data_IF_565964565437
#
_entry.id   IF_565964565437
#
_cell.length_a   1.000
_cell.length_b   1.000
_cell.length_c   1.000
_cell.angle_alpha   90.00
_cell.angle_beta   90.00
_cell.angle_gamma   90.00
#
_symmetry.space_group_name_H-M   'P 1'
#
loop_
_entity.id
_entity.type
_entity.pdbx_description
1 polymer ?
#
# COMPACT_ATOMS: atom_id res chain seq x y z
N UNK A 1 10.33 -25.86 -21.50
CA UNK A 1 10.82 -25.99 -20.34
C UNK A 1 11.03 -24.51 -18.94
N UNK A 2 10.70 -24.56 -18.24
CA UNK A 2 10.48 -23.40 -17.22
C UNK A 2 11.54 -22.46 -16.91
N UNK A 3 11.47 -21.31 -17.28
CA UNK A 3 12.63 -20.14 -16.31
C UNK A 3 12.77 -19.26 -17.42
N UNK A 4 11.89 -18.11 -17.05
CA UNK A 4 11.80 -16.75 -16.48
C UNK A 4 10.90 -16.10 -15.19
N UNK A 5 11.91 -16.13 -14.36
CA UNK A 5 11.34 -15.72 -12.99
C UNK A 5 10.38 -14.11 -13.38
N UNK A 6 9.29 -14.49 -12.74
CA UNK A 6 8.25 -13.42 -12.74
C UNK A 6 8.04 -12.22 -11.94
N UNK A 7 8.93 -11.46 -12.72
CA UNK A 7 9.39 -10.27 -12.23
C UNK A 7 8.84 -9.18 -12.90
N UNK A 8 8.79 -9.06 -14.50
CA UNK A 8 7.82 -8.35 -15.14
C UNK A 8 6.64 -7.69 -14.52
N UNK A 9 5.86 -8.61 -13.99
CA UNK A 9 4.04 -8.90 -14.05
C UNK A 9 3.94 -8.13 -12.39
N UNK A 10 4.55 -8.52 -11.83
CA UNK A 10 5.18 -7.99 -10.74
C UNK A 10 5.50 -6.59 -10.51
N UNK A 11 6.41 -5.80 -11.10
CA UNK A 11 6.81 -4.67 -11.00
C UNK A 11 5.70 -3.89 -11.75
N UNK A 12 5.17 -4.23 -13.04
CA UNK A 12 3.72 -3.70 -13.39
C UNK A 12 2.86 -3.36 -12.69
N UNK A 13 2.25 -4.41 -12.12
CA UNK A 13 1.17 -4.69 -10.82
C UNK A 13 1.80 -3.48 -9.99
N UNK A 14 2.74 -3.06 -9.69
CA UNK A 14 3.39 -2.45 -8.36
C UNK A 14 2.70 -1.07 -8.29
N UNK A 15 3.59 -0.50 -10.41
CA UNK A 15 3.67 0.15 -10.49
C UNK A 15 2.06 1.01 -10.68
N UNK A 16 0.88 0.28 -10.90
CA UNK A 16 -0.45 0.81 -11.47
C UNK A 16 -1.00 0.60 -9.74
N UNK A 17 -0.77 -0.23 -8.90
CA UNK A 17 -0.75 -0.08 -7.33
C UNK A 17 -0.27 1.57 -6.58
N UNK A 18 1.09 1.95 -6.96
CA UNK A 18 1.80 3.08 -6.68
C UNK A 18 0.84 4.24 -7.10
N UNK A 19 0.58 4.33 -8.49
CA UNK A 19 -0.20 5.30 -9.14
C UNK A 19 -1.85 5.37 -8.31
N UNK A 20 -2.26 4.25 -8.31
CA UNK A 20 -3.65 4.47 -7.76
C UNK A 20 -3.48 4.75 -6.25
N UNK A 21 -2.64 4.51 -5.11
CA UNK A 21 -2.34 4.60 -3.84
C UNK A 21 -2.31 5.74 -3.55
N UNK A 22 -1.07 6.59 -4.44
CA UNK A 22 -0.67 8.10 -3.94
C UNK A 22 -1.40 9.02 -5.10
N UNK A 23 -2.67 9.07 -5.85
CA UNK A 23 -3.68 9.43 -6.16
C UNK A 23 -4.82 10.16 -4.95
N UNK A 24 -5.17 8.96 -4.14
CA UNK A 24 -6.07 9.19 -3.34
C UNK A 24 -5.33 9.67 -1.35
N UNK A 25 -4.15 9.91 -1.56
CA UNK A 25 -3.38 10.42 -0.50
C UNK A 25 -3.90 11.99 -0.39
N UNK A 26 -3.45 12.33 0.58
CA UNK A 26 -3.79 13.84 0.81
C UNK A 26 -2.07 14.39 0.77
N UNK A 27 -1.67 15.77 0.59
CA UNK A 27 -0.62 15.92 0.33
C UNK A 27 -0.18 15.93 1.45
N UNK A 28 -0.22 16.09 2.53
CA UNK A 28 0.72 15.74 3.94
C UNK A 28 0.97 13.75 3.95
N UNK A 29 -0.04 13.10 3.69
CA UNK A 29 0.50 11.88 4.06
C UNK A 29 1.58 11.17 2.56
N UNK A 30 2.56 10.32 3.08
CA UNK A 30 3.20 9.92 2.13
C UNK A 30 3.36 8.39 2.05
N UNK A 31 3.52 8.00 0.87
CA UNK A 31 3.35 6.37 0.31
C UNK A 31 5.06 6.18 0.55
N UNK A 32 5.20 5.12 0.80
CA UNK A 32 6.71 4.23 0.69
C UNK A 32 6.16 3.22 0.42
N UNK A 33 7.71 2.87 -0.82
CA UNK A 33 7.31 1.08 -1.11
C UNK A 33 9.00 0.65 -0.20
N UNK A 34 8.29 -0.56 0.49
CA UNK A 34 9.23 -1.33 1.69
C UNK A 34 9.83 -2.86 0.74
N UNK A 35 10.90 -3.28 0.68
CA UNK A 35 11.26 -4.69 0.41
C UNK A 35 10.47 -5.27 -0.67
N UNK A 36 10.25 -4.12 -1.89
CA UNK A 36 10.07 -5.10 -3.33
C UNK A 36 8.71 -5.22 -3.27
N UNK A 37 7.81 -5.96 -2.24
CA UNK A 37 6.73 -6.26 -2.37
C UNK A 37 5.38 -5.97 -1.43
N UNK A 38 5.54 -4.62 -0.71
CA UNK A 38 4.76 -3.97 -0.10
C UNK A 38 4.93 -2.23 0.07
N UNK A 39 3.61 -1.75 0.52
CA UNK A 39 3.75 -0.14 0.68
C UNK A 39 3.38 -0.20 2.01
N UNK A 40 3.69 1.26 2.38
CA UNK A 40 3.14 1.95 3.80
C UNK A 40 3.22 3.10 3.58
N UNK A 41 2.05 3.25 4.33
CA UNK A 41 1.78 4.94 4.18
C UNK A 41 1.83 6.03 5.96
N UNK A 42 2.64 6.71 5.66
CA UNK A 42 2.63 7.78 6.78
C UNK A 42 1.39 8.81 6.98
N UNK A 43 0.01 9.09 7.84
CA UNK A 43 -0.50 9.81 7.93
C UNK A 43 -0.81 10.76 8.86
N UNK A 44 0.12 11.65 8.61
CA UNK A 44 0.23 12.59 9.94
C UNK A 44 -1.15 12.77 9.93
N UNK A 45 -1.43 13.37 11.42
CA UNK A 45 -2.73 13.81 12.38
C UNK A 45 -3.48 13.38 12.21
N UNK A 46 -3.57 12.14 11.89
CA UNK A 46 -4.14 10.73 11.76
C UNK A 46 -4.42 9.86 13.09
N UNK A 47 -5.60 9.79 14.02
CA UNK A 47 -5.78 8.52 14.51
C UNK A 47 -5.85 7.32 13.92
N UNK A 48 -6.24 6.69 14.75
CA UNK A 48 -6.45 4.91 14.34
C UNK A 48 -7.88 5.23 13.10
N UNK A 49 -8.73 5.27 13.98
CA UNK A 49 -10.11 5.63 12.97
C UNK A 49 -9.54 6.49 11.46
N UNK A 50 -9.10 7.03 11.57
CA UNK A 50 -8.59 8.06 10.19
C UNK A 50 -8.15 7.21 9.53
N UNK A 51 -6.79 6.54 10.33
CA UNK A 51 -5.91 5.25 9.33
C UNK A 51 -6.61 4.09 8.82
N UNK A 52 -7.76 3.89 9.59
CA UNK A 52 -8.46 3.01 8.96
C UNK A 52 -9.56 3.22 8.23
N UNK A 53 -9.95 4.76 7.60
CA UNK A 53 -10.69 5.14 6.91
C UNK A 53 -9.68 5.04 5.52
N UNK A 54 -8.66 5.53 5.64
CA UNK A 54 -7.62 5.75 4.61
C UNK A 54 -7.44 4.25 3.91
N UNK A 55 -7.22 2.81 5.17
CA UNK A 55 -6.54 2.06 4.48
C UNK A 55 -7.81 1.36 3.76
N UNK A 56 -9.08 1.48 4.46
CA UNK A 56 -10.63 0.55 3.65
C UNK A 56 -10.72 1.11 2.55
N UNK A 57 -10.64 2.36 2.41
CA UNK A 57 -10.77 3.38 0.85
C UNK A 57 -9.54 3.39 0.23
N UNK A 58 -8.22 3.20 0.50
CA UNK A 58 -7.38 2.32 -0.40
C UNK A 58 -7.50 0.92 -0.80
N UNK A 59 -8.26 -0.22 0.09
CA UNK A 59 -8.49 -1.87 -0.53
C UNK A 59 -9.97 -1.85 -1.53
N UNK A 60 -10.68 -0.60 -1.18
CA UNK A 60 -11.97 -0.32 -2.11
C UNK A 60 -11.19 -0.13 -3.73
N UNK A 61 -10.56 0.91 -4.03
CA UNK A 61 -10.07 1.90 -4.77
C UNK A 61 -8.94 0.63 -5.66
N UNK A 62 -7.86 0.30 -5.23
CA UNK A 62 -7.65 -1.21 -5.89
C UNK A 62 -8.17 -2.16 -6.37
N UNK A 63 -9.52 -2.72 -5.52
CA UNK A 63 -10.48 -3.63 -5.87
C UNK A 63 -11.56 -3.13 -7.33
N UNK A 64 -11.61 -1.53 -7.34
CA UNK A 64 -11.97 -0.95 -8.36
C UNK A 64 -11.65 -0.72 -9.29
N UNK A 65 -10.52 -0.53 -9.17
CA UNK A 65 -9.45 0.05 -10.03
C UNK A 65 -9.69 -1.21 -11.38
N UNK A 66 -9.62 -0.59 -12.61
CA UNK A 66 -9.58 -1.69 -13.82
C UNK A 66 -8.33 -2.05 -14.05
N UNK A 67 -7.62 -3.12 -13.58
CA UNK A 67 -5.88 -3.42 -14.25
C UNK A 67 -6.02 -4.17 -16.03
N UNK A 68 -7.19 -3.59 -16.76
CA UNK A 68 -7.49 -3.93 -18.22
C UNK A 68 -5.63 -3.76 -18.94
N UNK A 69 -5.45 -2.88 -18.48
CA UNK A 69 -4.10 -1.63 -19.02
C UNK A 69 -2.89 -2.69 -18.15
N UNK A 70 -2.76 -3.97 -17.77
CA UNK A 70 -1.57 -4.39 -17.10
C UNK A 70 -1.50 -5.93 -18.53
N UNK A 71 -0.02 -5.73 -19.18
CA UNK A 71 -0.15 -6.92 -19.95
C UNK A 71 0.53 -8.47 -19.15
N UNK A 72 -0.29 -8.12 -18.07
CA UNK A 72 -0.22 -9.52 -17.01
C UNK A 72 -1.01 -10.08 -17.48
N UNK A 73 -1.06 -11.41 -17.33
CA UNK A 73 -2.21 -12.09 -16.93
C UNK A 73 -3.42 -12.19 -15.97
N UNK A 74 -2.84 -11.74 -14.86
CA UNK A 74 -3.25 -11.44 -13.62
C UNK A 74 -4.21 -10.14 -13.47
N UNK A 75 -5.43 -10.39 -14.53
CA UNK A 75 -6.64 -9.20 -14.38
C UNK A 75 -6.92 -8.74 -13.07
N UNK A 76 -7.37 -9.16 -11.61
CA UNK A 76 -7.16 -8.63 -10.91
C UNK A 76 -6.03 -8.53 -9.90
N UNK A 77 -6.00 -7.57 -9.08
CA UNK A 77 -5.13 -7.07 -7.77
C UNK A 77 -6.13 -7.22 -6.59
N UNK A 78 -5.26 -7.83 -5.57
CA UNK A 78 -6.26 -7.38 -4.25
C UNK A 78 -5.52 -6.52 -3.60
N UNK A 79 -5.46 -6.15 -2.17
CA UNK A 79 -4.60 -5.84 -1.60
C UNK A 79 -5.21 -5.93 0.03
N UNK A 80 -4.25 -6.21 1.05
CA UNK A 80 -4.73 -6.08 2.24
C UNK A 80 -3.69 -4.82 3.02
N UNK A 81 -4.69 -4.20 3.90
CA UNK A 81 -4.50 -2.88 4.34
C UNK A 81 -4.44 -3.29 6.03
N UNK A 82 -3.11 -3.27 6.93
CA UNK A 82 -3.18 -3.13 8.41
C UNK A 82 -2.98 -1.70 8.84
N UNK A 83 -3.66 -1.06 9.44
CA UNK A 83 -3.19 0.01 10.15
C UNK A 83 -2.82 0.30 11.74
N UNK A 84 -1.96 1.00 12.17
CA UNK A 84 -1.58 1.47 13.61
C UNK A 84 -1.49 3.32 13.98
N UNK A 85 -1.66 3.80 14.91
CA UNK A 85 -1.66 4.74 15.53
C UNK A 85 -0.78 4.72 16.63
N UNK A 86 0.59 5.76 16.58
CA UNK A 86 1.13 6.34 17.71
C UNK A 86 0.63 7.36 18.48
N UNK A 87 -0.12 6.22 19.97
CA UNK A 87 -0.64 6.98 20.92
C UNK A 87 0.68 8.08 22.05
N UNK A 88 0.60 8.96 22.46
CA UNK A 88 0.81 9.60 23.46
C UNK A 88 1.96 9.19 24.64
N UNK A 89 0.40 8.19 24.74
CA UNK A 89 1.08 6.74 25.82
C UNK A 89 1.67 5.52 25.57
N UNK A 90 2.11 5.56 24.07
CA UNK A 90 3.28 4.49 23.98
C UNK A 90 4.56 5.06 24.14
N UNK A 91 4.93 4.45 25.88
CA UNK A 91 6.06 4.80 26.08
C UNK A 91 7.42 4.38 24.82
N UNK A 92 8.10 5.14 24.35
CA UNK A 92 9.62 4.86 23.39
C UNK A 92 10.53 4.10 24.58
N UNK A 93 10.48 2.88 24.99
CA UNK A 93 11.36 2.37 26.12
C UNK A 93 11.85 1.62 24.67
N UNK A 94 12.71 2.53 24.43
CA UNK A 94 14.00 1.99 23.84
C UNK A 94 14.43 0.87 24.34
N UNK A 95 14.22 -0.36 23.79
CA UNK A 95 14.34 -1.70 24.15
C UNK A 95 15.93 -1.71 24.00
N UNK A 96 16.62 -1.43 24.39
CA UNK A 96 18.19 -1.98 24.10
C UNK A 96 18.65 -3.35 23.73
N UNK A 97 18.50 -3.77 22.29
CA UNK A 97 19.28 -4.76 22.11
C UNK A 97 20.43 -5.08 22.28
#
# INVERSE_FOLDING_TARGET
MWLINNTEDGDEALEVVSVVLNANMRGADRLYQYGGEGFRAILPQSGIDGARIVATKMVERIRDADFQRSKSPCQVITLSAGACSFCHSDDVTSGKI
#
